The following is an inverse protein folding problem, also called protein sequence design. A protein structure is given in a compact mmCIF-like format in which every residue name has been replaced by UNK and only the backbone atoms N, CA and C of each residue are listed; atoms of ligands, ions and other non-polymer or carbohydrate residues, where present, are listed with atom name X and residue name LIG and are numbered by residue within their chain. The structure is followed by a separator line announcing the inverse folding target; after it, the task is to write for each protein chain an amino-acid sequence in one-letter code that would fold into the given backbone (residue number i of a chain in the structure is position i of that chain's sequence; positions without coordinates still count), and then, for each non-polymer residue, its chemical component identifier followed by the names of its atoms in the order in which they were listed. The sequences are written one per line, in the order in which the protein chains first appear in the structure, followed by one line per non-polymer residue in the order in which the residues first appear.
data_IF_323146097623
#
_entry.id   IF_323146097623
#
_cell.length_a   1.000
_cell.length_b   1.000
_cell.length_c   1.000
_cell.angle_alpha   90.00
_cell.angle_beta   90.00
_cell.angle_gamma   90.00
#
_symmetry.space_group_name_H-M   'P 1'
#
loop_
_entity.id
_entity.type
_entity.pdbx_description
1 polymer ?
#
# COMPACT_ATOMS: atom_id res chain seq x y z
N UNK A 1 -19.61 -7.53 18.80
CA UNK A 1 -20.85 -7.72 18.55
C UNK A 1 -21.72 -6.37 19.70
N UNK A 2 -21.47 -6.43 21.08
CA UNK A 2 -22.29 -5.73 21.73
C UNK A 2 -22.32 -3.94 21.65
N UNK A 3 -21.63 -3.15 21.05
CA UNK A 3 -21.97 -2.47 20.89
C UNK A 3 -22.89 -1.67 19.62
N UNK A 4 -22.57 -2.36 18.43
CA UNK A 4 -23.73 -2.27 17.48
C UNK A 4 -25.03 -2.87 17.82
N UNK A 5 -25.63 -3.74 19.18
CA UNK A 5 -26.89 -4.00 19.60
C UNK A 5 -27.33 -2.40 20.38
N UNK A 6 -26.77 -1.66 20.36
CA UNK A 6 -27.08 0.13 20.66
C UNK A 6 -27.54 0.92 19.61
N UNK A 7 -27.52 0.58 18.13
CA UNK A 7 -28.39 0.73 17.18
C UNK A 7 -29.11 -0.14 16.23
N UNK A 8 -29.93 0.29 15.30
CA UNK A 8 -30.71 -0.07 14.52
C UNK A 8 -30.25 -1.13 14.19
N UNK A 9 -30.48 -2.36 13.11
CA UNK A 9 -29.86 -3.23 12.80
C UNK A 9 -29.05 -2.75 10.83
N UNK A 10 -29.89 -1.74 10.57
CA UNK A 10 -29.71 -1.27 9.30
C UNK A 10 -28.49 -0.44 9.75
N UNK A 11 -27.74 0.03 10.64
CA UNK A 11 -26.74 0.75 10.66
C UNK A 11 -25.46 0.33 11.16
N UNK A 12 -25.49 -1.26 11.58
CA UNK A 12 -24.80 -2.53 11.58
C UNK A 12 -23.04 -2.03 10.69
N UNK A 13 -22.04 -1.63 11.45
CA UNK A 13 -21.27 -2.09 10.62
C UNK A 13 -19.98 -2.92 11.28
N UNK A 14 -19.82 -4.46 11.22
CA UNK A 14 -18.76 -5.40 12.01
C UNK A 14 -17.57 -5.85 10.92
N UNK A 15 -17.05 -5.87 11.59
CA UNK A 15 -15.67 -7.12 10.90
C UNK A 15 -16.02 -8.01 10.08
N UNK A 16 -17.40 -8.53 10.05
CA UNK A 16 -17.98 -9.11 9.30
C UNK A 16 -18.57 -9.18 8.02
N UNK A 17 -19.28 -8.21 7.99
CA UNK A 17 -19.95 -7.28 7.35
C UNK A 17 -19.09 -6.44 6.40
N UNK A 18 -17.85 -6.10 6.99
CA UNK A 18 -17.05 -5.56 5.61
C UNK A 18 -16.23 -6.57 5.02
N UNK A 19 -15.74 -8.02 5.70
CA UNK A 19 -14.89 -8.86 5.23
C UNK A 19 -16.25 -9.42 3.89
N UNK A 20 -17.29 -9.69 4.07
CA UNK A 20 -18.34 -9.75 3.08
C UNK A 20 -18.57 -8.69 2.08
N UNK A 21 -18.79 -8.10 2.42
CA UNK A 21 -18.43 -6.61 0.96
C UNK A 21 -17.51 -6.57 0.46
N UNK A 22 -16.39 -6.83 0.95
CA UNK A 22 -14.80 -6.19 0.43
C UNK A 22 -14.04 -7.97 0.23
N UNK A 23 -14.12 -8.24 -0.39
CA UNK A 23 -13.63 -9.80 -0.56
C UNK A 23 -12.03 -9.89 -0.89
N UNK A 24 -11.38 -8.55 -1.45
CA UNK A 24 -10.24 -8.44 -1.73
C UNK A 24 -9.32 -7.88 -0.51
N UNK A 25 -9.95 -7.36 0.75
CA UNK A 25 -9.44 -7.01 1.76
C UNK A 25 -8.43 -8.22 2.43
N UNK A 26 -6.89 -8.15 2.03
CA UNK A 26 -6.21 -8.74 2.83
C UNK A 26 -5.52 -8.19 4.31
N UNK A 27 -5.81 -6.90 4.72
CA UNK A 27 -5.06 -6.84 5.48
C UNK A 27 -5.74 -5.55 6.29
N UNK A 28 -5.60 -4.93 7.49
CA UNK A 28 -6.44 -3.68 8.61
C UNK A 28 -5.41 -3.32 9.26
N UNK A 29 -4.98 -2.31 9.18
CA UNK A 29 -4.33 -1.19 9.85
C UNK A 29 -5.31 -0.15 10.83
N UNK A 30 -5.45 -0.57 12.13
CA UNK A 30 -6.03 0.01 12.99
C UNK A 30 -5.95 1.45 13.75
N UNK A 31 -6.05 2.52 13.64
CA UNK A 31 -5.55 3.60 14.01
C UNK A 31 -5.87 4.25 15.35
N UNK A 32 -7.50 3.67 15.78
CA UNK A 32 -7.88 3.64 16.93
C UNK A 32 -6.78 3.74 18.27
N UNK A 33 -6.38 4.65 19.01
CA UNK A 33 -6.23 4.22 20.31
C UNK A 33 -7.04 3.92 21.77
N UNK A 34 -7.43 2.29 21.21
CA UNK A 34 -8.85 1.71 22.57
C UNK A 34 -8.97 0.79 21.27
N UNK A 35 -8.95 -0.76 22.27
CA UNK A 35 -9.59 -2.10 21.56
C UNK A 35 -10.82 -2.46 21.96
N UNK A 36 -11.95 -1.36 21.84
CA UNK A 36 -12.98 -1.70 22.51
C UNK A 36 -14.02 -1.79 21.29
N UNK A 37 -13.50 -1.68 19.76
CA UNK A 37 -14.46 -1.91 19.28
C UNK A 37 -14.94 -2.50 18.35
N UNK A 38 -14.34 -3.79 18.50
CA UNK A 38 -14.11 -5.03 17.93
C UNK A 38 -13.14 -6.04 18.47
N UNK A 39 -13.21 -6.79 18.01
CA UNK A 39 -12.49 -8.31 18.21
C UNK A 39 -11.71 -8.32 17.27
N UNK A 40 -10.07 -7.77 17.38
CA UNK A 40 -9.38 -8.40 16.27
C UNK A 40 -9.08 -9.59 15.26
N UNK A 41 -9.57 -10.70 16.02
CA UNK A 41 -9.33 -11.64 15.52
C UNK A 41 -10.27 -12.30 14.88
N UNK A 42 -11.72 -11.38 15.13
CA UNK A 42 -12.89 -11.46 13.63
C UNK A 42 -12.25 -11.57 12.03
N UNK A 43 -10.85 -10.58 12.57
CA UNK A 43 -10.42 -10.20 11.12
C UNK A 43 -8.96 -11.86 11.01
N UNK A 44 -8.03 -11.97 11.83
CA UNK A 44 -6.87 -12.79 11.86
C UNK A 44 -7.58 -14.37 11.59
N UNK A 45 -8.80 -14.99 11.91
CA UNK A 45 -9.40 -16.27 11.77
C UNK A 45 -10.41 -16.11 10.76
N UNK A 46 -10.09 -15.42 9.85
CA UNK A 46 -10.27 -15.06 8.51
C UNK A 46 -8.95 -15.21 7.20
N UNK A 47 -7.83 -15.15 8.12
CA UNK A 47 -6.67 -15.38 7.15
C UNK A 47 -6.07 -13.70 6.74
N UNK A 48 -7.20 -12.49 7.11
CA UNK A 48 -7.11 -11.24 7.28
C UNK A 48 -5.52 -10.38 7.98
N UNK A 49 -4.63 -9.83 7.96
CA UNK A 49 -2.97 -9.47 8.62
C UNK A 49 -4.28 -8.38 9.38
N UNK A 50 -3.67 -8.34 10.67
CA UNK A 50 -3.86 -6.77 11.14
C UNK A 50 -2.47 -6.35 12.08
N UNK A 51 -2.54 -5.19 12.10
CA UNK A 51 -1.49 -4.27 12.89
C UNK A 51 -2.45 -3.29 13.36
N UNK A 52 -2.21 -3.06 14.57
CA UNK A 52 -2.75 -2.17 15.38
C UNK A 52 -1.65 -0.93 15.75
N UNK A 53 -1.81 -0.03 15.69
CA UNK A 53 -1.28 1.61 15.50
C UNK A 53 -1.66 2.91 16.41
N UNK A 54 -1.79 2.79 17.67
CA UNK A 54 -2.19 3.66 18.52
C UNK A 54 -2.10 5.01 18.18
N UNK A 55 -2.84 6.02 17.96
CA UNK A 55 -2.90 7.18 17.35
C UNK A 55 -3.72 7.79 17.91
N UNK A 56 -2.82 8.94 18.91
CA UNK A 56 -3.83 10.04 19.50
C UNK A 56 -4.52 10.86 18.50
N UNK A 57 -5.80 10.97 19.17
CA UNK A 57 -6.24 12.46 18.25
C UNK A 57 -6.00 13.47 18.86
N UNK A 58 -6.93 13.85 17.71
CA UNK A 58 -6.30 15.98 17.41
C UNK A 58 -5.12 16.40 17.16
N UNK A 59 -4.27 15.89 17.80
CA UNK A 59 -2.43 15.80 17.42
C UNK A 59 -2.36 15.27 16.28
N UNK A 60 -1.08 16.16 15.77
CA UNK A 60 -0.17 15.45 14.47
C UNK A 60 0.32 14.08 15.28
N UNK A 61 -0.07 13.08 14.75
CA UNK A 61 0.99 11.98 14.55
C UNK A 61 2.31 12.29 14.89
N UNK A 62 3.18 11.95 16.22
CA UNK A 62 4.67 11.81 16.09
C UNK A 62 5.58 10.84 14.89
N UNK A 63 6.84 11.59 14.67
CA UNK A 63 7.64 10.66 13.55
C UNK A 63 7.38 10.02 13.82
N UNK A 64 7.46 9.02 15.04
CA UNK A 64 7.93 7.54 15.15
C UNK A 64 6.24 6.51 14.80
N UNK A 65 5.28 7.24 14.88
CA UNK A 65 4.50 7.14 14.94
C UNK A 65 3.98 6.55 13.08
N UNK A 66 4.46 7.61 12.59
CA UNK A 66 4.27 7.92 11.19
C UNK A 66 5.50 6.95 10.65
N UNK A 67 6.00 7.03 10.94
CA UNK A 67 7.27 5.63 10.99
C UNK A 67 6.47 4.71 10.42
N UNK A 68 6.24 3.46 11.81
CA UNK A 68 5.62 2.41 12.38
C UNK A 68 4.31 2.37 11.12
N UNK A 69 3.64 3.46 10.74
CA UNK A 69 2.38 3.34 9.80
C UNK A 69 3.35 3.07 8.45
N UNK A 70 4.17 3.51 7.82
CA UNK A 70 4.83 3.38 6.81
C UNK A 70 5.90 2.15 6.85
N UNK A 71 5.86 1.62 7.81
CA UNK A 71 6.81 0.38 7.52
C UNK A 71 5.70 -0.72 7.55
N UNK A 72 4.82 -0.66 7.80
CA UNK A 72 3.68 -1.45 8.15
C UNK A 72 2.86 -2.08 6.97
N UNK A 73 2.99 -0.32 5.99
CA UNK A 73 1.92 -0.84 4.38
C UNK A 73 3.44 -0.82 3.99
N UNK A 74 4.47 -0.94 4.14
CA UNK A 74 5.43 -1.57 3.10
C UNK A 74 5.47 -3.13 2.96
N UNK A 75 5.66 -2.99 4.44
CA UNK A 75 5.62 -4.95 5.18
C UNK A 75 4.25 -5.65 4.22
N UNK A 76 3.29 -4.68 4.56
CA UNK A 76 2.29 -5.35 3.51
C UNK A 76 2.40 -5.41 2.18
N UNK A 77 2.97 -4.50 1.36
CA UNK A 77 2.81 -4.33 0.03
C UNK A 77 4.34 -5.31 -0.47
N UNK A 78 4.97 -5.85 0.28
CA UNK A 78 5.52 -6.99 0.22
C UNK A 78 4.79 -8.56 0.37
N UNK A 79 4.03 -8.23 1.31
CA UNK A 79 4.01 -9.89 1.92
C UNK A 79 2.43 -9.71 0.98
N UNK A 80 1.86 -8.73 -0.05
CA UNK A 80 0.90 -9.01 -0.69
C UNK A 80 1.23 -8.82 -2.60
N UNK A 81 2.67 -8.58 -2.62
CA UNK A 81 3.12 -8.74 -3.38
C UNK A 81 2.56 -9.69 -5.24
N UNK A 82 1.81 -10.86 -4.41
CA UNK A 82 1.70 -11.78 -5.10
C UNK A 82 0.15 -11.42 -5.44
N UNK A 83 -0.42 -10.84 -4.85
CA UNK A 83 -1.92 -10.55 -5.56
C UNK A 83 -2.45 -8.93 -5.81
N UNK A 84 -1.91 -8.85 -6.85
CA UNK A 84 -2.22 -7.14 -7.46
C UNK A 84 -3.64 -6.64 -7.10
N UNK A 85 -4.56 -7.20 -6.70
CA UNK A 85 -5.79 -6.50 -6.54
C UNK A 85 -5.95 -6.82 -4.91
N UNK A 86 -5.05 -7.14 -3.97
CA UNK A 86 -5.08 -7.50 -2.45
C UNK A 86 -4.96 -5.47 -2.27
N UNK A 87 -6.00 -5.53 -1.17
CA UNK A 87 -6.62 -4.08 -0.71
C UNK A 87 -5.90 -4.11 1.06
N UNK A 88 -5.51 -3.23 1.54
CA UNK A 88 -5.37 -2.46 3.11
C UNK A 88 -6.11 -1.93 3.19
N UNK A 89 -6.90 -2.10 4.38
CA UNK A 89 -7.95 -1.13 4.91
C UNK A 89 -6.82 -0.57 6.12
N UNK A 90 -7.81 0.87 6.12
CA UNK A 90 -6.88 1.58 6.59
C UNK A 90 -8.14 2.20 7.68
N UNK A 91 -8.21 2.57 8.93
CA UNK A 91 -9.46 3.02 9.62
C UNK A 91 -8.78 3.73 10.97
N UNK A 92 -9.37 5.00 11.25
CA UNK A 92 -9.76 5.53 12.61
C UNK A 92 -11.11 5.40 13.53
N UNK A 93 -11.17 6.13 14.05
CA UNK A 93 -12.73 6.17 14.64
C UNK A 93 -13.78 6.51 13.36
N UNK A 94 -13.24 7.68 12.40
CA UNK A 94 -13.99 8.15 11.44
C UNK A 94 -14.08 7.26 10.00
N UNK A 95 -12.28 7.11 9.80
CA UNK A 95 -11.86 6.80 8.80
C UNK A 95 -11.79 8.46 8.21
N UNK A 96 -11.59 9.35 8.42
CA UNK A 96 -11.04 10.95 7.83
C UNK A 96 -9.84 11.39 8.05
N UNK A 97 -9.65 11.77 9.32
CA UNK A 97 -8.82 12.82 10.09
C UNK A 97 -7.60 12.41 10.19
N UNK A 98 -7.33 11.35 10.60
CA UNK A 98 -5.75 10.59 11.07
C UNK A 98 -5.54 9.95 9.73
N UNK A 99 -6.63 8.42 8.94
CA UNK A 99 -6.64 8.28 8.14
C UNK A 99 -5.90 8.82 7.00
N UNK A 100 -6.76 9.80 6.60
CA UNK A 100 -6.22 10.92 5.29
C UNK A 100 -4.93 11.42 5.51
N UNK A 101 -4.82 11.91 6.95
CA UNK A 101 -3.75 12.58 7.41
C UNK A 101 -1.90 11.55 6.91
N UNK A 102 -2.36 10.04 7.66
CA UNK A 102 -1.24 9.11 7.32
C UNK A 102 -0.88 8.22 5.92
N UNK A 103 -2.27 8.48 4.74
CA UNK A 103 -2.59 8.17 4.02
C UNK A 103 -1.53 8.80 3.31
N UNK A 104 -2.14 10.18 3.14
CA UNK A 104 -1.65 11.51 2.32
C UNK A 104 -0.14 11.12 2.51
N UNK A 105 0.39 11.44 3.70
CA UNK A 105 1.64 11.36 4.04
C UNK A 105 2.66 10.31 3.75
N UNK A 106 1.96 9.15 3.70
CA UNK A 106 2.71 7.75 2.81
C UNK A 106 3.02 8.24 1.23
N UNK A 107 1.73 8.64 0.50
CA UNK A 107 1.58 8.91 -0.81
C UNK A 107 2.72 10.22 -0.75
N UNK A 108 2.96 10.66 0.08
CA UNK A 108 3.96 11.88 -0.15
C UNK A 108 5.19 11.57 -0.18
N UNK A 109 5.13 10.78 1.10
CA UNK A 109 7.28 10.72 1.17
C UNK A 109 7.76 9.54 0.97
N UNK A 110 6.78 7.99 0.02
CA UNK A 110 7.26 7.02 0.09
C UNK A 110 6.85 6.91 -1.38
N UNK A 111 5.74 7.49 -1.89
CA UNK A 111 5.51 7.11 -3.42
C UNK A 111 5.81 8.65 -3.80
N UNK A 112 6.08 9.48 -3.59
CA UNK A 112 6.71 10.94 -4.25
C UNK A 112 5.19 11.94 -5.00
N UNK A 113 4.33 11.47 -4.38
CA UNK A 113 3.09 11.93 -5.05
C UNK A 113 3.09 13.70 -4.56
N UNK A 114 2.31 14.64 -5.37
CA UNK A 114 2.80 15.75 -5.00
C UNK A 114 1.40 15.86 -3.50
N UNK A 115 1.62 16.84 -2.56
CA UNK A 115 0.50 16.88 -1.49
C UNK A 115 -0.91 16.98 -1.63
N UNK A 116 -1.03 17.87 -2.54
CA UNK A 116 -2.02 18.68 -3.18
C UNK A 116 -3.17 17.77 -3.65
N UNK A 117 -2.31 16.45 -4.73
CA UNK A 117 -2.68 15.74 -5.11
C UNK A 117 -2.81 14.54 -4.50
N UNK A 118 -2.25 13.90 -3.55
CA UNK A 118 -2.36 13.07 -2.28
C UNK A 118 -3.47 13.19 -1.35
N UNK A 119 -3.88 14.71 -0.84
CA UNK A 119 -5.18 15.22 -0.27
C UNK A 119 -6.47 14.91 -1.35
N UNK A 120 -6.27 15.15 -2.53
CA UNK A 120 -7.69 15.53 -3.08
C UNK A 120 -8.30 13.73 -3.87
N UNK A 121 -6.82 13.12 -3.98
CA UNK A 121 -7.23 11.19 -3.92
C UNK A 121 -7.91 11.18 -2.86
N UNK A 122 -7.38 11.44 -1.84
CA UNK A 122 -8.38 10.85 -0.21
C UNK A 122 -9.56 11.25 -0.43
N UNK A 123 -9.43 12.35 -0.53
CA UNK A 123 -10.98 13.39 -0.36
C UNK A 123 -12.07 12.50 -1.29
N UNK A 124 -11.77 12.56 -2.69
CA UNK A 124 -12.38 12.21 -3.42
C UNK A 124 -12.74 10.79 -3.04
N UNK A 125 -12.13 9.54 -3.13
CA UNK A 125 -12.30 8.27 -2.72
C UNK A 125 -12.89 8.16 -1.21
N UNK A 126 -13.25 9.12 -0.60
CA UNK A 126 -13.81 8.81 1.05
C UNK A 126 -14.86 9.58 0.94
N UNK A 127 -15.10 10.44 -0.17
CA UNK A 127 -16.17 11.45 0.35
C UNK A 127 -16.25 12.62 0.73
N UNK A 128 -15.41 12.99 1.55
CA UNK A 128 -15.51 13.88 2.78
C UNK A 128 -14.16 14.47 2.64
N UNK A 129 -13.66 15.54 2.85
CA UNK A 129 -12.45 16.46 3.39
C UNK A 129 -12.14 16.36 4.32
N UNK A 130 -10.51 16.48 4.70
CA UNK A 130 -10.05 16.20 6.23
C UNK A 130 -9.84 17.44 6.75
N UNK A 131 -10.86 17.55 7.84
CA UNK A 131 -11.29 18.90 8.49
C UNK A 131 -9.99 19.48 9.34
N UNK A 132 -8.88 18.49 9.95
CA UNK A 132 -8.07 19.14 10.68
C UNK A 132 -6.98 20.16 10.09
N UNK A 133 -7.33 21.45 10.12
CA UNK A 133 -5.96 22.37 9.24
C UNK A 133 -4.95 21.84 9.91
N UNK A 134 -4.39 21.79 10.89
CA UNK A 134 -3.06 21.15 11.45
C UNK A 134 -2.68 19.68 10.19
N UNK A 135 -3.54 19.02 10.11
CA UNK A 135 -3.00 17.91 9.36
C UNK A 135 -2.85 18.40 7.71
N UNK A 136 -3.85 19.21 7.46
CA UNK A 136 -4.13 19.84 5.91
C UNK A 136 -2.39 20.37 5.79
N UNK A 137 -2.07 21.14 6.74
CA UNK A 137 -1.18 22.47 6.80
C UNK A 137 0.61 21.35 6.43
N UNK A 138 0.56 20.33 7.66
CA UNK A 138 1.56 19.55 7.54
C UNK A 138 1.55 18.79 6.63
N UNK A 139 0.74 17.96 5.75
CA UNK A 139 0.69 17.53 4.62
C UNK A 139 1.02 18.33 3.62
N UNK A 140 0.78 19.72 3.38
CA UNK A 140 1.11 20.62 2.34
C UNK A 140 2.31 21.21 2.67
N UNK A 141 2.73 21.03 3.81
CA UNK A 141 4.47 21.64 3.90
C UNK A 141 5.69 20.29 3.27
N UNK A 142 6.26 21.25 2.97
CA UNK A 142 7.46 20.33 2.07
C UNK A 142 8.54 20.99 2.35
N UNK A 143 9.70 20.56 3.30
CA UNK A 143 10.80 20.63 3.05
C UNK A 143 11.73 21.55 1.78
N UNK A 144 11.97 22.76 2.35
CA UNK A 144 13.05 23.25 1.00
C UNK A 144 13.85 22.13 0.18
N UNK A 145 14.11 20.94 0.42
CA UNK A 145 15.29 19.62 -0.26
C UNK A 145 14.31 19.34 -0.93
N UNK A 146 12.94 19.20 -1.18
CA UNK A 146 12.22 19.14 -2.46
C UNK A 146 11.96 19.72 -3.12
N UNK A 147 12.17 21.11 -3.41
CA UNK A 147 12.44 22.24 -4.35
C UNK A 147 13.19 21.87 -5.38
N UNK A 148 14.59 21.65 -4.54
CA UNK A 148 15.42 21.32 -5.28
C UNK A 148 15.61 20.06 -6.36
N UNK A 149 15.46 19.35 -5.66
CA UNK A 149 15.01 17.64 -6.45
C UNK A 149 14.13 18.08 -7.95
N UNK A 150 13.00 18.99 -7.73
CA UNK A 150 11.88 19.06 -8.60
C UNK A 150 12.47 20.25 -9.96
N UNK A 151 13.86 21.20 -8.90
CA UNK A 151 14.33 21.87 -10.28
C UNK A 151 15.59 20.86 -10.94
N UNK A 152 15.77 20.09 -10.72
CA UNK A 152 16.74 19.21 -11.22
C UNK A 152 16.55 18.22 -12.01
N UNK A 153 15.14 18.11 -12.31
CA UNK A 153 14.63 17.57 -13.31
C UNK A 153 13.46 18.25 -14.55
N UNK A 154 13.80 19.11 -14.73
CA UNK A 154 13.47 20.29 -15.92
C UNK A 154 14.31 19.75 -16.77
N UNK A 155 13.50 19.99 -18.16
CA UNK A 155 14.03 19.89 -19.16
C UNK A 155 14.95 20.75 -20.10
N UNK A 156 16.30 20.52 -20.62
CA UNK A 156 16.69 21.83 -21.32
C UNK A 156 15.53 22.26 -21.98
N UNK A 157 15.89 24.19 -22.04
CA UNK A 157 15.08 24.74 -22.87
C UNK A 157 15.64 24.55 -24.12
N UNK A 158 14.77 24.53 -24.88
CA UNK A 158 14.36 25.04 -26.16
C UNK A 158 15.96 25.59 -27.06
N UNK A 159 16.11 24.65 -27.73
CA UNK A 159 16.74 25.40 -29.14
C UNK A 159 17.09 24.31 -29.88
N UNK A 160 16.96 24.97 -31.34
CA UNK A 160 16.89 24.18 -33.02
C UNK A 160 15.42 23.07 -33.22
N UNK A 161 14.43 23.34 -34.02
CA UNK A 161 13.49 22.73 -34.66
C UNK A 161 14.45 22.56 -35.67
N UNK A 162 14.29 21.37 -36.35
CA UNK A 162 14.41 21.02 -37.64
C UNK A 162 14.10 19.76 -37.81
N UNK A 163 13.23 19.03 -38.65
CA UNK A 163 13.04 17.50 -39.69
C UNK A 163 13.11 16.20 -38.79
N UNK A 164 12.57 15.06 -38.57
CA UNK A 164 11.81 14.29 -39.67
C UNK A 164 10.95 13.83 -39.75
N UNK A 165 10.36 13.90 -40.91
CA UNK A 165 8.63 13.13 -40.80
C UNK A 165 9.25 11.73 -41.25
N UNK A 166 8.70 10.80 -40.54
CA UNK A 166 8.16 9.34 -41.09
C UNK A 166 8.15 8.15 -39.83
N UNK A 167 6.34 8.36 -39.61
CA UNK A 167 6.34 7.23 -39.24
C UNK A 167 6.20 5.74 -39.61
N UNK A 168 6.60 4.26 -39.13
CA UNK A 168 5.54 3.74 -38.86
C UNK A 168 5.51 2.30 -37.68
N UNK A 169 4.56 2.31 -37.53
CA UNK A 169 4.08 1.29 -37.05
C UNK A 169 4.79 0.19 -35.72
N UNK A 170 3.56 0.02 -34.76
CA UNK A 170 3.70 -1.26 -33.96
C UNK A 170 3.63 -2.66 -34.41
N UNK A 171 4.22 -3.63 -33.47
CA UNK A 171 4.27 -4.90 -33.18
C UNK A 171 5.01 -5.43 -32.52
N UNK A 172 4.21 -6.62 -31.20
CA UNK A 172 5.06 -7.09 -30.18
C UNK A 172 5.94 -7.90 -30.23
N UNK A 173 7.04 -7.74 -29.62
CA UNK A 173 7.44 -9.18 -28.84
C UNK A 173 8.74 -8.84 -28.04
N UNK A 174 8.85 -9.47 -27.42
CA UNK A 174 10.35 -9.92 -26.40
C UNK A 174 9.78 -11.11 -25.06
N UNK A 175 10.09 -12.62 -26.39
CA UNK A 175 10.81 -13.47 -25.18
C UNK A 175 12.03 -13.65 -26.49
N UNK A 176 13.25 -13.88 -25.30
CA UNK A 176 13.79 -15.19 -25.07
C UNK A 176 14.57 -15.74 -26.30
N UNK A 177 16.24 -15.50 -26.05
CA UNK A 177 16.90 -16.70 -25.97
C UNK A 177 18.62 -16.46 -26.34
N UNK A 178 19.39 -16.55 -25.01
CA UNK A 178 20.61 -17.31 -25.43
C UNK A 178 20.82 -18.71 -25.11
N UNK A 179 20.64 -19.37 -25.86
CA UNK A 179 20.87 -20.96 -25.04
C UNK A 179 22.09 -21.52 -26.00
N UNK A 180 22.63 -22.17 -25.53
CA UNK A 180 23.71 -22.92 -26.11
C UNK A 180 25.39 -23.43 -24.98
N UNK A 181 25.14 -24.68 -24.65
CA UNK A 181 24.77 -26.26 -25.10
C UNK A 181 25.15 -27.00 -24.15
N UNK A 182 24.89 -27.79 -23.27
CA UNK A 182 24.34 -29.27 -23.71
C UNK A 182 25.75 -30.09 -23.93
N UNK A 183 26.32 -31.46 -22.99
CA UNK A 183 25.89 -32.20 -23.49
C UNK A 183 26.32 -33.65 -22.21
N UNK A 184 25.66 -34.14 -21.55
CA UNK A 184 25.40 -35.86 -22.29
C UNK A 184 25.95 -36.92 -21.76
N UNK A 185 26.01 -38.10 -20.96
CA UNK A 185 24.91 -38.61 -21.51
C UNK A 185 25.23 -39.99 -20.90
N UNK A 186 23.93 -40.51 -19.85
CA UNK A 186 23.48 -42.12 -20.06
C UNK A 186 24.44 -42.83 -19.81
N UNK A 187 23.97 -44.16 -18.72
CA UNK A 187 24.16 -45.47 -18.29
C UNK A 187 24.18 -46.32 -17.42
N UNK A 188 23.32 -47.61 -17.86
CA UNK A 188 22.53 -48.53 -16.75
C UNK A 188 23.83 -49.18 -16.41
N UNK A 189 24.29 -49.81 -15.71
CA UNK A 189 24.01 -51.29 -15.29
C UNK A 189 25.12 -51.90 -13.96
N UNK A 190 24.01 -53.29 -13.12
CA UNK A 190 23.86 -53.81 -12.55
C UNK A 190 24.85 -54.46 -12.29
N UNK A 191 25.14 -55.11 -10.90
CA UNK A 191 25.64 -56.63 -10.12
C UNK A 191 26.31 -55.90 -9.26
N UNK A 192 26.20 -56.55 -8.23
CA UNK A 192 26.01 -57.96 -7.42
C UNK A 192 27.55 -57.49 -6.44
N UNK A 193 27.62 -58.00 -5.18
CA UNK A 193 28.38 -59.02 -3.92
C UNK A 193 29.26 -57.99 -3.64
N UNK A 194 30.18 -58.25 -2.45
CA UNK A 194 29.81 -59.24 -1.13
C UNK A 194 30.86 -58.67 -0.23
N UNK A 195 30.43 -58.42 0.93
CA UNK A 195 31.55 -59.26 2.23
C UNK A 195 32.47 -58.22 2.85
N UNK A 196 32.14 -58.32 3.99
CA UNK A 196 33.42 -57.69 4.88
C UNK A 196 33.78 -56.65 5.72
N UNK A 197 33.82 -56.34 6.96
CA UNK A 197 33.67 -57.07 8.02
C UNK A 197 32.76 -55.62 9.24
#
# INVERSE_FOLDING_TARGET
MELCRRQPESEWFTPGILVENIPKLKAVIDLTNTNRYYNSEEFTSKGILYKKIGVMGRKLPPKEIREEFFDAVDQLCRTLDQDRDALIGVHCTHGLNRTGYLICKYMVLRMKIDPQEAINKFQEARGHEIERHNYVSDILYQPRIWQNERHRSSPLSSQSVSNWRTEPRWTPSYERRHSYKSDRSYGRSLSRTSHRR
#
